data_IF_493270101588
#
_entry.id   IF_493270101588
#
_cell.length_a   1.000
_cell.length_b   1.000
_cell.length_c   1.000
_cell.angle_alpha   90.00
_cell.angle_beta   90.00
_cell.angle_gamma   90.00
#
_symmetry.space_group_name_H-M   'P 1'
#
loop_
_entity.id
_entity.type
_entity.pdbx_description
1 polymer ?
#
# COMPACT_ATOMS: atom_id res chain seq x y z
N UNK A 1 14.02 8.63 11.21
CA UNK A 1 13.11 7.42 12.47
C UNK A 1 11.78 7.26 11.43
N UNK A 2 11.05 6.46 11.23
CA UNK A 2 9.85 5.76 10.72
C UNK A 2 8.90 6.74 12.01
N UNK A 3 7.77 7.45 11.21
CA UNK A 3 6.70 8.27 12.40
C UNK A 3 5.88 7.57 12.90
N UNK A 4 5.83 6.28 12.48
CA UNK A 4 5.09 4.84 13.05
C UNK A 4 3.38 5.18 12.93
N UNK A 5 2.99 6.17 12.06
CA UNK A 5 1.51 6.51 11.35
C UNK A 5 0.97 5.85 10.33
N UNK A 6 -0.09 5.59 10.33
CA UNK A 6 -0.90 4.80 8.86
C UNK A 6 -1.08 5.79 8.35
N UNK A 7 -0.38 5.17 7.12
CA UNK A 7 -0.49 5.16 5.63
C UNK A 7 -1.83 5.24 4.77
N UNK A 8 -2.37 6.23 4.13
CA UNK A 8 -3.49 6.44 3.54
C UNK A 8 -4.66 6.75 4.37
N UNK A 9 -5.55 6.91 3.57
CA UNK A 9 -7.42 6.96 4.18
C UNK A 9 -7.66 6.63 5.70
N UNK A 10 -8.20 6.84 6.95
CA UNK A 10 -8.49 6.32 7.72
C UNK A 10 -7.06 6.03 8.70
N UNK A 11 -6.78 6.93 9.40
CA UNK A 11 -5.54 6.78 10.39
C UNK A 11 -5.70 6.29 11.35
N UNK A 12 -6.66 6.15 11.84
CA UNK A 12 -7.10 5.48 12.72
C UNK A 12 -6.84 3.71 12.69
N UNK A 13 -6.87 3.11 11.52
CA UNK A 13 -6.38 1.57 11.40
C UNK A 13 -4.95 1.44 10.33
N UNK A 14 -4.13 0.00 10.27
CA UNK A 14 -3.59 -0.39 9.21
C UNK A 14 -4.12 -0.59 8.40
N UNK A 15 -5.42 -1.59 8.23
CA UNK A 15 -6.19 -1.78 6.80
C UNK A 15 -6.69 -1.03 6.37
N UNK A 16 -6.76 -0.76 5.08
CA UNK A 16 -7.45 0.37 4.28
C UNK A 16 -8.63 -0.69 3.67
N UNK A 17 -9.64 0.17 2.89
CA UNK A 17 -10.56 0.07 2.61
C UNK A 17 -10.55 -0.85 0.86
N UNK A 18 -11.33 -1.51 0.99
CA UNK A 18 -10.66 -2.82 -0.29
C UNK A 18 -11.98 -2.10 -1.40
N UNK A 19 -11.75 -1.69 -2.73
CA UNK A 19 -12.02 -1.61 -3.27
C UNK A 19 -11.77 -0.11 -3.92
N UNK A 20 -12.14 0.44 -2.67
CA UNK A 20 -11.80 2.24 -2.69
C UNK A 20 -10.31 2.73 -2.63
N UNK A 21 -9.16 2.18 -1.69
CA UNK A 21 -8.13 2.18 -1.95
C UNK A 21 -6.69 1.38 -2.76
N UNK A 22 -6.89 0.47 -2.84
CA UNK A 22 -6.63 -1.02 -3.65
C UNK A 22 -7.85 -2.19 -3.94
N UNK A 23 -7.00 -2.91 -5.01
CA UNK A 23 -7.91 -3.67 -6.23
C UNK A 23 -7.06 -4.78 -6.32
N UNK A 24 -7.31 -5.75 -6.09
CA UNK A 24 -6.60 -7.33 -7.55
C UNK A 24 -7.44 -6.65 -8.69
N UNK A 25 -6.93 -6.69 -9.80
CA UNK A 25 -7.00 -6.97 -10.92
C UNK A 25 -6.70 -8.56 -11.65
N UNK A 26 -7.44 -9.11 -11.51
CA UNK A 26 -7.03 -10.52 -12.08
C UNK A 26 -6.85 -10.70 -13.68
N UNK A 27 -7.75 -9.79 -14.34
CA UNK A 27 -7.06 -10.50 -15.65
C UNK A 27 -5.88 -9.62 -16.47
N UNK A 28 -4.87 -8.52 -15.36
CA UNK A 28 -3.66 -8.00 -16.04
C UNK A 28 -2.82 -8.58 -14.52
N UNK A 29 -3.06 -9.26 -13.89
CA UNK A 29 -2.19 -9.79 -12.76
C UNK A 29 -1.12 -8.91 -12.03
N UNK A 30 -1.99 -7.87 -11.24
CA UNK A 30 -1.40 -6.78 -10.88
C UNK A 30 -2.82 -6.44 -9.01
N UNK A 31 -1.74 -5.59 -8.65
CA UNK A 31 -3.04 -4.91 -7.36
C UNK A 31 -2.65 -3.75 -7.88
N UNK A 32 -3.90 -2.81 -8.44
CA UNK A 32 -4.14 -1.49 -8.06
C UNK A 32 -4.38 -0.81 -6.99
N UNK A 33 -3.39 -0.15 -6.62
CA UNK A 33 -3.64 1.08 -5.58
C UNK A 33 -3.78 2.26 -6.20
N UNK A 34 -4.66 2.97 -5.95
CA UNK A 34 -6.12 3.75 -5.79
C UNK A 34 -5.27 5.33 -5.58
N UNK A 35 -5.31 6.51 -6.44
CA UNK A 35 -4.99 7.59 -6.32
C UNK A 35 -5.11 8.04 -4.55
N UNK A 36 -6.58 7.48 -3.81
CA UNK A 36 -7.12 7.96 -2.87
C UNK A 36 -6.02 7.40 -1.81
N UNK A 37 -5.94 6.67 -1.80
CA UNK A 37 -4.63 5.71 -1.25
C UNK A 37 -3.05 6.96 -0.74
N UNK A 38 -2.92 7.44 -2.39
CA UNK A 38 -1.59 8.35 -2.30
C UNK A 38 -1.70 9.74 -1.59
N UNK A 39 -3.24 10.31 -2.20
CA UNK A 39 -3.43 11.40 -2.03
C UNK A 39 -3.76 11.79 -0.17
N UNK A 40 -3.66 10.63 0.49
CA UNK A 40 -4.01 10.78 1.90
C UNK A 40 -2.49 9.96 2.65
N UNK A 41 -1.10 9.73 2.00
CA UNK A 41 -0.33 9.28 2.27
C UNK A 41 1.06 10.40 1.66
N UNK A 42 1.33 10.57 3.15
CA UNK A 42 2.66 11.56 3.18
C UNK A 42 4.21 10.94 2.46
N UNK A 43 4.79 12.00 2.29
CA UNK A 43 6.22 11.47 1.51
C UNK A 43 6.94 10.69 2.53
N UNK A 44 7.76 9.72 1.97
CA UNK A 44 8.42 8.65 2.48
C UNK A 44 8.24 7.42 2.26
N UNK A 45 8.67 6.69 2.75
CA UNK A 45 8.84 4.98 3.14
C UNK A 45 7.18 4.23 3.76
N UNK A 46 6.62 3.66 2.87
CA UNK A 46 5.62 3.19 3.80
C UNK A 46 5.65 1.44 3.21
N UNK A 47 5.29 0.62 4.10
CA UNK A 47 5.82 -0.74 3.92
C UNK A 47 4.09 -0.86 3.78
N UNK A 48 3.60 -2.04 2.98
CA UNK A 48 2.17 -2.68 2.11
C UNK A 48 2.37 -4.13 2.75
N UNK A 49 1.29 -4.79 3.17
CA UNK A 49 1.32 -6.18 3.59
C UNK A 49 0.29 -6.33 3.27
N UNK A 50 -0.60 -7.54 2.09
CA UNK A 50 -0.89 -8.03 1.60
C UNK A 50 -1.54 -9.14 1.74
N UNK A 51 -2.53 -9.37 2.15
CA UNK A 51 -2.96 -10.76 3.23
C UNK A 51 -4.07 -11.66 2.10
N UNK A 52 -3.80 -12.84 1.96
CA UNK A 52 -4.12 -13.50 1.05
C UNK A 52 -5.05 -14.61 1.62
N UNK A 53 -6.67 -15.11 1.12
CA UNK A 53 -7.14 -15.87 1.93
C UNK A 53 -6.50 -17.28 1.85
N UNK A 54 -5.31 -17.66 1.40
CA UNK A 54 -4.76 -18.56 1.12
C UNK A 54 -3.63 -18.30 2.91
N UNK A 55 -3.96 -17.44 3.82
CA UNK A 55 -2.78 -17.23 5.00
C UNK A 55 -1.92 -16.32 4.49
N UNK A 56 -1.27 -16.69 3.67
CA UNK A 56 0.04 -15.85 2.83
C UNK A 56 -0.02 -14.59 3.10
N UNK A 57 1.18 -13.40 3.60
CA UNK A 57 1.23 -12.08 3.34
C UNK A 57 2.51 -12.22 2.46
N UNK A 58 1.73 -11.35 1.76
CA UNK A 58 3.07 -10.84 1.15
C UNK A 58 3.35 -9.24 1.28
N UNK A 59 4.75 -8.54 1.49
CA UNK A 59 5.39 -7.70 1.69
C UNK A 59 5.77 -6.65 0.57
N UNK A 60 5.41 -5.27 0.30
CA UNK A 60 6.23 -4.63 -0.52
C UNK A 60 6.33 -3.32 0.07
N UNK A 61 7.46 -3.22 -0.14
CA UNK A 61 7.73 -1.14 -0.16
C UNK A 61 7.40 -0.16 -1.05
N UNK A 62 7.20 1.00 -0.14
CA UNK A 62 6.74 1.86 -1.46
C UNK A 62 7.68 2.91 -0.71
N UNK A 63 8.18 4.29 -1.92
CA UNK A 63 8.73 5.34 -1.59
C UNK A 63 8.17 6.31 -2.69
N UNK A 64 7.43 6.97 -1.26
CA UNK A 64 6.43 8.66 -2.06
C UNK A 64 7.45 9.68 -2.31
N UNK A 65 7.35 10.27 -3.37
CA UNK A 65 7.96 11.66 -3.50
C UNK A 65 7.18 12.78 -4.29
N UNK A 66 6.16 13.48 -3.76
CA UNK A 66 5.49 14.49 -4.36
C UNK A 66 4.26 13.30 -5.04
N UNK A 67 3.97 13.38 -6.33
CA UNK A 67 3.51 12.60 -7.17
C UNK A 67 4.26 11.22 -8.23
N UNK A 68 5.79 11.42 -7.11
CA UNK A 68 6.54 9.84 -7.90
C UNK A 68 6.13 8.93 -6.67
N UNK A 69 5.99 7.93 -7.16
CA UNK A 69 5.92 6.59 -6.56
C UNK A 69 6.45 5.33 -6.97
N UNK A 70 7.68 4.74 -6.59
CA UNK A 70 8.71 3.81 -6.69
C UNK A 70 7.67 2.12 -6.18
N UNK A 71 8.51 1.39 -6.48
CA UNK A 71 7.70 -0.02 -5.44
C UNK A 71 9.05 -0.74 -5.38
N UNK A 72 9.27 -1.53 -4.30
CA UNK A 72 10.12 -2.58 -4.45
C UNK A 72 9.87 -3.99 -4.16
N UNK A 73 9.98 -4.87 -4.60
CA UNK A 73 9.56 -6.15 -3.33
C UNK A 73 10.63 -6.55 -2.57
N UNK A 74 9.69 -7.16 -1.15
CA UNK A 74 10.47 -7.46 -0.30
C UNK A 74 11.13 -8.99 -0.76
N UNK A 75 12.29 -9.08 -1.09
CA UNK A 75 12.83 -10.42 -0.99
C UNK A 75 13.59 -11.30 0.34
N UNK A 76 12.94 -12.29 0.80
CA UNK A 76 13.55 -12.37 2.11
C UNK A 76 14.94 -12.96 1.57
#
# INVERSE_FOLDING_TARGET
>A
MKDGSFAGPQNWTSYKEYAYTFRPDFMKDRIVITEKFFNETKDGEVTLKFHFWGGDIVSYKISKSGAQVTGKAVTE
#
